data_IF_063366780089
#
_entry.id   IF_063366780089
#
_cell.length_a   1.000
_cell.length_b   1.000
_cell.length_c   1.000
_cell.angle_alpha   90.00
_cell.angle_beta   90.00
_cell.angle_gamma   90.00
#
_symmetry.space_group_name_H-M   'P 1'
#
loop_
_entity.id
_entity.type
_entity.pdbx_description
1 polymer ?
#
# COMPACT_ATOMS: atom_id res chain seq x y z
N UNK A 1 -26.70 -7.81 29.91
CA UNK A 1 -25.38 -7.52 29.63
C UNK A 1 -24.75 -8.31 28.68
N UNK A 2 -23.92 -8.40 27.41
CA UNK A 2 -23.37 -9.04 26.60
C UNK A 2 -22.03 -8.64 26.86
N UNK A 3 -21.37 -9.95 27.44
CA UNK A 3 -20.21 -10.13 27.71
C UNK A 3 -19.54 -10.43 26.27
N UNK A 4 -19.11 -9.26 25.61
CA UNK A 4 -18.67 -9.57 24.13
C UNK A 4 -17.07 -9.72 24.68
N UNK A 5 -17.26 -11.12 24.07
CA UNK A 5 -15.99 -11.98 24.39
C UNK A 5 -14.52 -11.07 23.64
N UNK A 6 -13.48 -11.25 24.53
CA UNK A 6 -12.09 -10.62 23.77
C UNK A 6 -11.86 -11.33 23.11
N UNK A 7 -11.83 -11.34 21.27
CA UNK A 7 -11.84 -12.61 20.52
C UNK A 7 -9.91 -11.74 19.36
N UNK A 8 -9.25 -12.90 20.07
CA UNK A 8 -7.68 -12.46 19.29
C UNK A 8 -7.68 -11.79 18.20
N UNK A 9 -6.76 -11.30 17.73
CA UNK A 9 -6.55 -10.61 16.71
C UNK A 9 -5.65 -11.26 15.56
N UNK A 10 -6.80 -12.30 14.24
CA UNK A 10 -6.14 -12.50 13.44
C UNK A 10 -5.60 -11.87 12.46
N UNK A 11 -4.74 -11.06 12.54
CA UNK A 11 -4.06 -10.10 11.39
C UNK A 11 -3.37 -11.23 10.67
N UNK A 12 -3.49 -11.35 9.49
CA UNK A 12 -2.60 -11.76 7.95
C UNK A 12 -1.30 -10.79 8.21
N UNK A 13 0.18 -12.01 8.19
CA UNK A 13 0.79 -11.46 8.44
C UNK A 13 1.70 -10.72 7.35
N UNK A 14 1.46 -10.91 6.19
CA UNK A 14 1.57 -10.73 4.74
C UNK A 14 1.12 -9.42 4.64
N UNK A 15 -0.47 -9.18 5.28
CA UNK A 15 -1.13 -8.45 4.66
C UNK A 15 -0.94 -7.23 5.85
N UNK A 16 -0.64 -7.06 6.61
CA UNK A 16 -0.37 -5.77 7.98
C UNK A 16 0.47 -5.82 8.38
N UNK A 17 0.64 -4.74 8.87
CA UNK A 17 2.14 -3.96 9.39
C UNK A 17 2.45 -4.56 10.61
N UNK A 18 1.53 -5.52 11.49
CA UNK A 18 1.85 -5.58 12.37
C UNK A 18 0.64 -6.60 12.70
N UNK A 19 0.47 -7.52 13.79
CA UNK A 19 -0.37 -8.37 14.73
C UNK A 19 -1.69 -8.05 15.60
N UNK A 20 -1.14 -6.74 16.20
CA UNK A 20 -2.14 -6.36 17.17
C UNK A 20 -2.95 -4.93 16.48
N UNK A 21 -4.41 -5.64 16.52
CA UNK A 21 -5.72 -4.91 16.23
C UNK A 21 -5.68 -3.62 16.95
N UNK A 22 -6.81 -2.57 16.54
CA UNK A 22 -7.63 -1.55 16.83
C UNK A 22 -8.57 -2.27 18.12
N UNK A 23 -8.53 -1.99 19.70
CA UNK A 23 -9.05 -2.37 20.73
C UNK A 23 -10.24 -2.46 20.56
N UNK A 24 -11.06 -0.94 19.84
CA UNK A 24 -12.51 -0.95 19.46
C UNK A 24 -13.37 -1.55 18.91
N UNK A 25 -12.59 -1.85 17.53
CA UNK A 25 -12.99 -2.34 16.08
C UNK A 25 -12.51 -3.73 15.86
N UNK A 26 -11.65 -3.84 16.04
CA UNK A 26 -10.94 -5.28 15.65
C UNK A 26 -9.89 -5.38 14.31
N UNK A 27 -9.92 -3.34 13.69
CA UNK A 27 -9.24 -3.62 13.03
C UNK A 27 -8.11 -4.22 12.64
N UNK A 28 -7.28 -4.71 11.91
CA UNK A 28 -6.23 -4.18 11.59
C UNK A 28 -5.28 -3.85 10.80
N UNK A 29 -4.15 -3.03 11.15
CA UNK A 29 -3.55 -2.11 10.32
C UNK A 29 -2.75 -2.82 8.82
N UNK A 30 -3.85 -2.69 7.67
CA UNK A 30 -3.07 -3.13 6.36
C UNK A 30 -2.57 -2.44 5.92
N UNK A 31 -1.82 -3.03 4.83
CA UNK A 31 -0.83 -2.57 3.63
C UNK A 31 -1.83 -1.71 2.87
N UNK A 32 -1.36 -0.69 1.92
CA UNK A 32 -1.88 -0.21 0.82
C UNK A 32 -2.06 -1.70 -0.06
N UNK A 33 -3.83 -1.38 -0.81
CA UNK A 33 -3.71 -2.12 -1.87
C UNK A 33 -4.39 -3.43 -1.12
N UNK A 34 -4.60 -3.52 0.35
CA UNK A 34 -5.21 -4.51 0.99
C UNK A 34 -6.44 -4.29 1.60
N UNK A 35 -7.23 -5.06 2.39
CA UNK A 35 -8.59 -4.42 2.93
C UNK A 35 -9.16 -5.61 4.25
N UNK A 36 -10.64 -5.94 4.23
CA UNK A 36 -10.38 -6.73 5.27
C UNK A 36 -10.93 -6.59 6.76
N UNK A 37 -11.17 -6.83 7.62
CA UNK A 37 -10.54 -7.01 9.38
C UNK A 37 -9.46 -6.86 9.31
N UNK A 38 -9.05 -8.21 8.94
CA UNK A 38 -7.68 -9.24 8.87
C UNK A 38 -6.48 -9.28 7.95
N UNK A 39 -6.85 -7.85 7.31
CA UNK A 39 -5.92 -7.52 6.03
C UNK A 39 -5.81 -8.82 4.56
N UNK A 40 -6.94 -10.11 4.45
CA UNK A 40 -7.33 -11.40 3.95
C UNK A 40 -7.58 -10.72 2.96
N UNK A 41 -7.91 -9.68 2.28
CA UNK A 41 -8.55 -9.10 0.97
C UNK A 41 -8.14 -8.28 0.38
N UNK A 42 -8.00 -8.16 -1.10
CA UNK A 42 -7.65 -7.31 -2.18
C UNK A 42 -8.88 -6.12 -1.72
N UNK A 43 -8.20 -4.74 -1.79
CA UNK A 43 -9.19 -3.63 -2.15
C UNK A 43 -9.62 -3.76 -3.83
N UNK A 44 -11.01 -3.49 -3.40
CA UNK A 44 -11.70 -2.94 -5.25
C UNK A 44 -10.44 -2.54 -5.96
N UNK A 45 -10.64 -2.73 -6.97
CA UNK A 45 -9.54 -2.48 -8.11
C UNK A 45 -8.04 -3.42 -8.02
N UNK A 46 -7.89 -4.05 -7.17
CA UNK A 46 -6.48 -4.95 -7.56
C UNK A 46 -7.36 -6.53 -7.10
N UNK A 47 -6.31 -7.00 -8.15
CA UNK A 47 -6.31 -8.35 -8.33
C UNK A 47 -5.10 -9.54 -7.13
N UNK A 48 -5.92 -10.39 -7.42
CA UNK A 48 -4.66 -11.69 -6.70
C UNK A 48 -4.32 -12.27 -7.62
N UNK A 49 -2.56 -11.76 -8.01
CA UNK A 49 -1.76 -12.28 -8.95
C UNK A 49 -0.36 -12.87 -8.15
N UNK A 50 -0.10 -14.25 -8.38
CA UNK A 50 0.87 -14.87 -6.93
C UNK A 50 0.67 -14.89 -6.25
N UNK A 51 -0.65 -14.71 -5.54
CA UNK A 51 -0.97 -14.99 -3.95
C UNK A 51 -0.67 -13.53 -3.63
N UNK A 52 -0.21 -12.03 -4.15
CA UNK A 52 -0.60 -11.21 -3.49
C UNK A 52 -1.63 -9.82 -4.52
N UNK A 53 -1.79 -8.70 -3.71
CA UNK A 53 -2.88 -7.74 -3.94
C UNK A 53 -1.99 -7.02 -5.35
N UNK A 54 -2.36 -7.14 -6.64
CA UNK A 54 -2.16 -6.22 -7.63
C UNK A 54 -3.07 -5.55 -8.07
N UNK A 55 -2.36 -3.85 -8.04
CA UNK A 55 -3.65 -3.23 -8.44
C UNK A 55 -3.67 -2.80 -9.77
N UNK A 56 -5.05 -3.11 -10.97
CA UNK A 56 -4.83 -2.20 -12.28
C UNK A 56 -3.97 -1.29 -12.11
N UNK A 57 -2.41 -1.15 -12.72
CA UNK A 57 -1.69 0.01 -12.74
C UNK A 57 -1.78 1.12 -13.32
N UNK A 58 -2.32 1.83 -12.91
CA UNK A 58 -2.14 3.43 -13.31
C UNK A 58 -1.12 3.66 -12.28
N UNK A 59 0.33 3.62 -12.80
CA UNK A 59 1.47 3.47 -12.26
C UNK A 59 1.68 4.86 -10.95
N UNK A 60 1.50 3.88 -9.69
CA UNK A 60 2.58 4.63 -7.96
C UNK A 60 3.13 3.35 -7.76
N UNK A 61 4.30 2.81 -8.59
CA UNK A 61 5.58 2.03 -7.26
C UNK A 61 7.04 2.53 -8.14
N UNK A 62 7.49 3.58 -8.62
CA UNK A 62 9.04 3.95 -8.75
C UNK A 62 8.83 5.82 -9.10
N UNK A 63 9.08 6.59 -7.97
CA UNK A 63 9.34 8.09 -8.26
C UNK A 63 11.04 7.80 -9.02
N UNK A 64 10.83 7.93 -9.97
CA UNK A 64 11.44 8.19 -11.09
C UNK A 64 10.41 8.83 -12.16
N UNK A 65 9.78 10.40 -11.23
CA UNK A 65 10.42 11.49 -11.91
C UNK A 65 10.74 11.73 -13.61
N UNK A 66 10.23 13.33 -13.75
CA UNK A 66 10.00 13.47 -15.17
C UNK A 66 11.28 13.49 -16.33
N UNK A 67 11.98 12.57 -16.16
CA UNK A 67 12.88 11.96 -17.49
C UNK A 67 12.40 11.83 -18.72
N UNK A 68 11.55 12.85 -18.79
CA UNK A 68 11.21 12.61 -20.65
C UNK A 68 11.40 13.97 -20.93
N UNK A 69 12.09 15.24 -19.85
CA UNK A 69 12.27 16.70 -20.71
C UNK A 69 13.32 17.08 -20.19
N UNK A 70 14.47 16.28 -19.76
CA UNK A 70 15.40 16.52 -20.03
C UNK A 70 15.91 15.96 -21.26
N UNK A 71 15.81 16.51 -22.32
CA UNK A 71 16.36 16.55 -23.05
C UNK A 71 17.34 17.84 -23.45
N UNK A 72 18.70 17.80 -23.76
CA UNK A 72 19.18 18.55 -24.59
C UNK A 72 19.21 19.86 -24.60
N UNK A 73 18.88 20.67 -23.29
CA UNK A 73 19.29 22.12 -23.37
C UNK A 73 19.94 22.92 -22.00
N UNK A 74 20.66 22.12 -21.68
CA UNK A 74 21.45 23.03 -20.44
C UNK A 74 23.31 22.54 -20.84
N UNK A 75 23.60 22.67 -21.24
CA UNK A 75 24.97 22.43 -22.24
C UNK A 75 25.27 24.13 -22.04
N UNK A 76 24.47 24.54 -21.71
CA UNK A 76 24.97 26.36 -22.14
C UNK A 76 24.83 27.28 -20.93
N UNK A 77 25.29 26.65 -19.76
CA UNK A 77 25.07 27.50 -18.30
C UNK A 77 26.67 27.74 -18.35
N UNK A 78 27.81 27.22 -18.91
CA UNK A 78 29.38 27.26 -19.22
C UNK A 78 29.79 28.74 -19.39
N UNK A 79 28.51 29.25 -20.32
CA UNK A 79 28.64 30.27 -20.62
C UNK A 79 27.23 31.30 -20.39
N UNK A 80 27.67 32.21 -19.16
CA UNK A 80 27.51 33.59 -19.19
C UNK A 80 28.50 33.72 -17.82
N UNK A 81 29.07 35.19 -18.06
CA UNK A 81 29.84 35.55 -16.94
C UNK A 81 28.33 35.54 -15.68
#
# INVERSE_FOLDING_TARGET
MTLIPCRPCDCNPEGSHHSVCDKATGQCPCYPGITGKQCDQCRAGYVVERGRCRGRSLVTDEWHALQSYVAWSDLLQIYQC
#
